data_IF_405499889586
#
_entry.id   IF_405499889586
#
_cell.length_a   1.000
_cell.length_b   1.000
_cell.length_c   1.000
_cell.angle_alpha   90.00
_cell.angle_beta   90.00
_cell.angle_gamma   90.00
#
_symmetry.space_group_name_H-M   'P 1'
#
loop_
_entity.id
_entity.type
_entity.pdbx_description
1 polymer ?
#
# COMPACT_ATOMS: atom_id res chain seq x y z
N UNK A 1 -15.91 36.01 -5.12
CA UNK A 1 -14.05 35.62 -5.53
C UNK A 1 -14.35 34.75 -5.15
N UNK A 2 -14.61 33.78 -5.81
CA UNK A 2 -13.91 32.42 -5.74
C UNK A 2 -12.25 31.98 -5.60
N UNK A 3 -12.34 31.66 -4.76
CA UNK A 3 -10.53 31.30 -4.45
C UNK A 3 -10.61 29.46 -5.52
N UNK A 4 -9.91 30.35 -6.55
CA UNK A 4 -9.65 28.72 -7.39
C UNK A 4 -8.06 28.33 -7.20
N UNK A 5 -8.73 27.35 -5.97
CA UNK A 5 -7.39 26.69 -6.04
C UNK A 5 -6.80 25.74 -7.33
N UNK A 6 -5.48 26.66 -7.93
CA UNK A 6 -4.91 26.53 -8.92
C UNK A 6 -3.65 25.33 -8.06
N UNK A 7 -3.89 24.30 -9.10
CA UNK A 7 -3.52 22.83 -8.29
C UNK A 7 -2.12 23.28 -8.62
N UNK A 8 -1.22 23.51 -7.24
CA UNK A 8 -0.05 23.74 -7.16
C UNK A 8 0.60 22.05 -7.76
N UNK A 9 1.64 22.05 -8.49
CA UNK A 9 2.33 20.87 -9.20
C UNK A 9 2.46 19.99 -9.01
N UNK A 10 1.69 19.39 -7.95
CA UNK A 10 1.70 18.16 -7.63
C UNK A 10 1.05 16.82 -8.24
N UNK A 11 1.88 15.93 -9.06
CA UNK A 11 0.78 15.12 -9.88
C UNK A 11 0.12 13.93 -8.68
N UNK A 12 -1.00 14.17 -9.93
CA UNK A 12 -2.67 13.62 -9.79
C UNK A 12 -2.06 12.01 -10.18
N UNK A 13 -2.06 11.37 -8.78
CA UNK A 13 -2.22 9.97 -9.41
C UNK A 13 -2.96 9.04 -10.22
N UNK A 14 -3.32 8.29 -11.05
CA UNK A 14 -3.73 7.94 -11.46
C UNK A 14 -3.90 6.24 -10.84
N UNK A 15 -5.39 5.77 -10.74
CA UNK A 15 -5.72 4.07 -10.41
C UNK A 15 -6.72 3.08 -11.24
N UNK A 16 -6.31 1.74 -10.83
CA UNK A 16 -6.56 1.24 -11.74
C UNK A 16 -7.42 0.08 -10.81
N UNK A 17 -8.76 -0.95 -11.02
CA UNK A 17 -9.03 -1.93 -10.34
C UNK A 17 -8.71 -2.99 -11.10
N UNK A 18 -8.52 -4.14 -9.84
CA UNK A 18 -7.80 -5.43 -10.43
C UNK A 18 -8.50 -6.41 -9.79
N UNK A 19 -9.17 -7.13 -10.78
CA UNK A 19 -9.93 -8.27 -10.49
C UNK A 19 -9.71 -9.34 -10.56
N UNK A 20 -9.61 -10.43 -9.44
CA UNK A 20 -9.38 -12.27 -9.65
C UNK A 20 -10.17 -12.84 -8.65
N UNK A 21 -10.66 -13.71 -9.42
CA UNK A 21 -11.52 -14.84 -9.02
C UNK A 21 -10.60 -15.43 -8.46
N UNK A 22 -11.44 -15.97 -6.77
CA UNK A 22 -10.45 -17.41 -5.57
C UNK A 22 -11.42 -18.55 -5.97
N UNK A 23 -11.02 -19.40 -6.39
CA UNK A 23 -10.92 -20.87 -5.94
C UNK A 23 -11.01 -21.00 -4.90
N UNK A 24 -11.63 -22.07 -4.41
CA UNK A 24 -11.40 -22.94 -2.99
C UNK A 24 -10.45 -23.69 -3.20
N UNK A 25 -9.66 -24.62 -2.27
CA UNK A 25 -9.03 -26.04 -2.74
C UNK A 25 -9.41 -27.21 -3.61
N UNK A 26 -10.70 -27.12 -3.47
CA UNK A 26 -11.33 -28.10 -4.26
C UNK A 26 -12.16 -27.48 -5.78
N UNK A 27 -11.24 -26.29 -5.98
CA UNK A 27 -11.38 -25.58 -7.51
C UNK A 27 -12.67 -25.47 -7.64
N UNK A 28 -13.90 -24.80 -6.43
CA UNK A 28 -14.61 -24.88 -6.25
C UNK A 28 -14.65 -22.72 -6.37
N UNK A 29 -15.95 -22.01 -6.84
CA UNK A 29 -16.19 -20.65 -6.53
C UNK A 29 -15.90 -20.28 -5.20
N UNK A 30 -14.73 -20.03 -4.87
CA UNK A 30 -14.80 -19.32 -3.25
C UNK A 30 -14.98 -17.85 -3.24
N UNK A 31 -14.81 -16.86 -3.91
CA UNK A 31 -15.13 -15.55 -3.98
C UNK A 31 -14.43 -14.53 -4.68
N UNK A 32 -15.46 -13.63 -5.36
CA UNK A 32 -14.35 -12.85 -6.40
C UNK A 32 -14.16 -11.69 -5.72
N UNK A 33 -12.79 -11.29 -5.86
CA UNK A 33 -12.21 -9.79 -5.48
C UNK A 33 -11.96 -9.07 -6.01
N UNK A 34 -12.47 -7.59 -6.13
CA UNK A 34 -11.67 -6.23 -6.58
C UNK A 34 -11.03 -5.38 -5.55
N UNK A 35 -9.62 -4.73 -5.85
CA UNK A 35 -8.92 -3.75 -5.93
C UNK A 35 -8.38 -2.83 -6.36
N UNK A 36 -8.91 -1.52 -5.62
CA UNK A 36 -8.19 -0.07 -6.50
C UNK A 36 -6.78 -0.34 -6.03
N UNK A 37 -6.09 -0.41 -6.76
CA UNK A 37 -4.48 -0.22 -6.84
C UNK A 37 -4.11 1.32 -7.56
N UNK A 38 -3.50 2.34 -7.09
CA UNK A 38 -2.77 3.50 -7.87
C UNK A 38 -1.44 2.77 -8.64
N UNK A 39 -1.48 3.85 -9.66
CA UNK A 39 -0.54 3.49 -10.87
C UNK A 39 1.07 4.62 -10.41
N UNK A 40 1.40 4.29 -8.95
CA UNK A 40 2.27 5.18 -8.50
C UNK A 40 4.09 5.12 -9.28
N UNK A 41 3.86 4.43 -10.04
CA UNK A 41 5.23 4.33 -11.02
C UNK A 41 5.61 6.19 -11.42
N UNK A 42 4.91 7.09 -10.88
CA UNK A 42 5.25 8.16 -11.56
C UNK A 42 5.79 9.33 -10.24
N UNK A 43 5.82 8.55 -9.20
CA UNK A 43 6.77 9.50 -7.92
C UNK A 43 8.57 8.78 -8.03
N UNK A 44 9.04 9.92 -8.06
CA UNK A 44 10.45 9.90 -7.41
C UNK A 44 11.05 9.75 -6.17
N UNK A 45 10.79 8.90 -5.67
CA UNK A 45 11.20 8.70 -4.30
C UNK A 45 12.07 7.14 -4.32
N UNK A 46 13.09 6.79 -3.76
CA UNK A 46 13.32 5.58 -3.63
C UNK A 46 12.62 4.82 -2.91
N UNK A 47 12.50 3.68 -3.50
CA UNK A 47 11.46 2.40 -2.52
C UNK A 47 12.67 1.80 -1.76
N UNK A 48 12.60 2.17 -0.21
CA UNK A 48 13.61 1.34 0.53
C UNK A 48 12.35 0.53 0.67
N UNK A 49 12.49 -0.82 0.41
CA UNK A 49 12.01 -2.21 1.07
C UNK A 49 12.79 -2.23 2.05
N UNK A 50 12.92 -2.45 3.32
CA UNK A 50 13.27 -3.44 4.77
C UNK A 50 13.85 -4.93 4.44
N UNK A 51 14.36 -5.41 3.41
CA UNK A 51 14.18 -6.76 3.29
C UNK A 51 15.64 -6.99 4.18
N UNK A 52 14.97 -7.56 5.41
CA UNK A 52 15.72 -8.35 6.68
C UNK A 52 16.86 -9.64 6.04
N UNK A 53 18.05 -9.14 6.10
CA UNK A 53 19.24 -10.34 5.68
C UNK A 53 18.82 -11.59 6.55
N UNK A 54 18.62 -12.73 5.61
CA UNK A 54 18.38 -14.40 5.65
C UNK A 54 19.30 -14.90 7.24
N UNK A 55 20.98 -13.81 7.27
CA UNK A 55 21.56 -14.18 8.18
C UNK A 55 21.11 -13.73 9.68
N UNK A 56 20.59 -12.46 9.22
CA UNK A 56 19.91 -11.70 10.95
C UNK A 56 18.60 -12.74 11.18
N UNK A 57 17.65 -13.27 10.65
CA UNK A 57 16.34 -14.19 10.92
C UNK A 57 17.43 -15.93 11.27
N UNK A 58 18.39 -16.62 10.53
CA UNK A 58 19.12 -17.49 11.12
C UNK A 58 19.54 -17.44 12.29
N UNK A 59 20.40 -15.95 12.69
CA UNK A 59 20.88 -15.67 14.20
C UNK A 59 19.81 -15.68 15.03
N UNK A 60 18.70 -14.89 14.87
CA UNK A 60 17.69 -14.94 15.74
C UNK A 60 16.65 -16.37 16.09
N UNK A 61 17.08 -17.21 15.14
CA UNK A 61 16.05 -18.68 15.39
C UNK A 61 17.45 -19.67 16.02
N UNK A 62 18.54 -19.64 15.80
CA UNK A 62 19.60 -19.91 16.22
C UNK A 62 19.61 -19.71 18.32
N UNK A 63 19.29 -18.62 18.21
CA UNK A 63 18.95 -18.21 19.51
C UNK A 63 18.22 -18.79 20.19
N UNK A 64 16.80 -18.27 19.44
CA UNK A 64 15.59 -19.22 19.89
C UNK A 64 15.70 -20.95 20.17
N UNK A 65 16.16 -21.49 19.47
CA UNK A 65 16.56 -22.96 19.79
C UNK A 65 17.45 -23.11 20.86
N UNK A 66 18.52 -21.89 20.77
CA UNK A 66 19.48 -22.56 22.03
C UNK A 66 18.85 -22.46 23.84
N UNK A 67 18.09 -21.52 23.54
CA UNK A 67 17.42 -20.70 24.79
C UNK A 67 16.17 -21.23 24.64
N UNK A 68 15.75 -22.54 23.76
CA UNK A 68 14.54 -23.19 24.11
C UNK A 68 12.70 -22.04 24.16
N UNK A 69 13.19 -21.42 23.66
CA UNK A 69 12.24 -20.25 23.61
C UNK A 69 10.61 -20.47 22.24
N UNK A 70 9.41 -20.35 22.67
CA UNK A 70 8.51 -20.12 21.45
C UNK A 70 8.17 -19.41 20.34
N UNK A 71 8.45 -19.51 19.39
CA UNK A 71 8.82 -18.74 18.20
C UNK A 71 7.56 -18.46 17.98
N UNK A 72 7.03 -17.21 17.63
CA UNK A 72 5.22 -16.34 17.39
C UNK A 72 5.29 -15.52 16.16
N UNK A 73 4.97 -16.00 14.93
CA UNK A 73 4.88 -15.49 13.86
C UNK A 73 3.40 -14.83 13.75
N UNK A 74 3.84 -13.43 13.50
CA UNK A 74 2.14 -12.38 13.34
C UNK A 74 2.51 -11.79 12.00
N UNK A 75 1.97 -12.32 11.22
CA UNK A 75 1.27 -11.52 9.75
C UNK A 75 0.45 -10.48 9.52
N UNK A 76 0.68 -9.48 9.63
CA UNK A 76 -0.50 -8.15 9.70
C UNK A 76 -0.79 -8.09 8.09
N UNK A 77 -2.18 -8.74 8.39
CA UNK A 77 -2.85 -8.50 6.95
C UNK A 77 -3.13 -7.02 6.63
N UNK A 78 -2.62 -6.46 5.52
CA UNK A 78 -3.02 -4.55 5.12
C UNK A 78 -2.29 -3.87 6.24
N UNK A 79 -0.96 -4.10 6.51
CA UNK A 79 0.26 -3.17 6.87
C UNK A 79 0.00 -1.59 6.16
N UNK A 80 0.09 -1.82 4.73
CA UNK A 80 0.08 -1.10 3.69
C UNK A 80 -1.25 0.35 3.94
N UNK A 81 -2.28 -0.41 4.09
CA UNK A 81 -3.43 0.67 4.53
C UNK A 81 -3.21 1.38 5.64
N UNK A 82 -2.71 1.07 6.77
CA UNK A 82 -2.94 1.35 7.75
C UNK A 82 -1.35 2.81 8.16
N UNK A 83 -0.76 2.39 6.92
CA UNK A 83 0.32 3.67 6.84
C UNK A 83 -0.43 4.67 6.78
N UNK A 84 0.52 6.00 7.64
CA UNK A 84 0.31 7.19 7.14
C UNK A 84 0.91 7.62 5.86
N UNK A 85 0.56 8.63 4.92
CA UNK A 85 0.76 9.50 3.64
C UNK A 85 1.99 10.34 4.27
N UNK A 86 3.47 10.19 3.98
CA UNK A 86 4.72 11.05 4.28
C UNK A 86 4.30 12.06 3.68
N UNK A 87 3.37 12.40 2.31
CA UNK A 87 3.14 13.62 1.44
C UNK A 87 2.01 13.67 1.48
N UNK A 88 1.18 14.78 0.86
CA UNK A 88 -0.53 14.56 0.58
C UNK A 88 -0.11 14.26 -1.69
N UNK A 89 -1.07 13.49 -1.32
CA UNK A 89 -0.97 12.32 -2.30
C UNK A 89 -2.98 12.84 -2.93
N UNK A 90 -3.03 13.10 -4.14
CA UNK A 90 -3.77 13.79 -5.29
C UNK A 90 -4.29 12.01 -5.86
N UNK A 91 -5.51 11.68 -6.10
CA UNK A 91 -6.08 10.48 -7.11
C UNK A 91 -6.95 10.57 -8.10
N UNK A 92 -6.97 10.22 -9.54
CA UNK A 92 -7.76 10.16 -10.08
C UNK A 92 -8.82 9.49 -9.45
N UNK A 93 -10.78 10.10 -9.87
CA UNK A 93 -11.69 9.08 -9.50
C UNK A 93 -11.22 7.88 -10.34
N UNK A 94 -11.24 6.20 -9.27
CA UNK A 94 -11.57 5.08 -10.32
C UNK A 94 -12.80 5.19 -11.45
N UNK A 95 -12.36 4.26 -12.37
CA UNK A 95 -13.28 3.74 -13.61
C UNK A 95 -14.88 3.34 -12.83
N UNK A 96 -15.40 4.42 -13.24
CA UNK A 96 -16.90 3.58 -12.85
C UNK A 96 -17.49 4.75 -11.71
N UNK A 97 -17.12 5.85 -11.09
CA UNK A 97 -17.75 6.76 -10.43
C UNK A 97 -17.46 7.94 -10.94
N UNK A 98 -18.90 8.43 -11.04
CA UNK A 98 -18.96 10.03 -11.40
C UNK A 98 -18.88 10.65 -10.67
N UNK A 99 -17.87 11.70 -11.01
CA UNK A 99 -17.94 13.07 -10.42
C UNK A 99 -18.07 14.22 -11.27
N UNK A 100 -17.95 15.19 -10.74
CA UNK A 100 -18.29 16.38 -11.90
C UNK A 100 -16.80 16.97 -12.20
N UNK A 101 -16.25 17.24 -13.17
CA UNK A 101 -15.30 17.45 -14.13
C UNK A 101 -14.47 18.20 -13.18
N UNK A 102 -13.32 17.85 -13.19
CA UNK A 102 -12.01 18.19 -12.71
C UNK A 102 -11.94 18.48 -10.73
N UNK A 103 -12.76 17.63 -10.28
CA UNK A 103 -12.73 17.20 -8.80
C UNK A 103 -11.67 15.83 -9.00
N UNK A 104 -10.94 15.68 -8.01
CA UNK A 104 -9.84 14.43 -7.96
C UNK A 104 -10.05 13.98 -6.00
N UNK A 105 -9.40 12.98 -5.75
CA UNK A 105 -9.88 12.20 -4.26
C UNK A 105 -8.42 13.00 -3.22
N UNK A 106 -8.28 13.11 -2.66
CA UNK A 106 -7.56 13.16 -1.55
C UNK A 106 -7.63 11.87 -0.87
N UNK A 107 -6.63 11.04 -1.01
CA UNK A 107 -6.07 10.07 -0.15
C UNK A 107 -5.87 10.87 1.26
N UNK A 108 -6.60 9.83 2.15
CA UNK A 108 -6.55 10.23 3.44
C UNK A 108 -4.97 9.22 4.32
N UNK A 109 -5.20 7.78 3.65
CA UNK A 109 -4.21 6.85 3.68
C UNK A 109 -3.32 6.27 2.99
N UNK A 110 -2.86 5.33 3.06
CA UNK A 110 -1.34 4.54 1.95
C UNK A 110 -2.65 3.85 1.22
N UNK A 111 -2.24 3.81 -0.18
CA UNK A 111 -2.75 2.63 -1.01
C UNK A 111 -2.09 1.92 -1.46
N UNK A 112 -2.41 0.67 -2.20
CA UNK A 112 -1.20 -0.29 -2.62
C UNK A 112 -0.89 0.15 -3.87
N UNK A 113 0.78 0.05 -4.26
CA UNK A 113 1.25 0.91 -5.59
C UNK A 113 1.69 1.99 -5.32
N UNK A 114 1.37 2.79 -4.17
CA UNK A 114 1.97 4.07 -3.88
C UNK A 114 3.72 3.53 -3.39
N UNK A 115 4.52 4.22 -3.50
CA UNK A 115 5.90 4.35 -3.16
C UNK A 115 6.24 4.45 -2.19
N UNK A 116 5.28 5.21 -0.94
CA UNK A 116 5.44 5.74 0.18
C UNK A 116 4.48 4.70 1.30
N UNK A 117 4.21 3.95 0.36
CA UNK A 117 3.53 2.95 1.24
C UNK A 117 4.36 2.17 2.52
N UNK A 118 5.46 1.70 2.54
CA UNK A 118 6.56 0.89 3.04
C UNK A 118 8.06 1.14 3.80
N UNK A 119 7.47 2.70 3.90
CA UNK A 119 8.37 3.41 4.32
C UNK A 119 8.79 3.91 5.98
N UNK A 120 9.43 2.99 6.58
CA UNK A 120 9.53 2.67 8.43
C UNK A 120 9.76 3.88 8.97
N UNK A 121 10.41 4.58 8.46
CA UNK A 121 11.27 6.06 8.86
C UNK A 121 10.50 6.73 10.17
N UNK A 122 9.23 6.49 10.56
CA UNK A 122 8.60 7.00 11.52
C UNK A 122 8.90 6.52 13.08
N UNK A 123 9.20 5.87 13.04
CA UNK A 123 9.56 5.37 14.60
C UNK A 123 11.03 5.89 15.48
N UNK A 124 11.06 7.26 15.12
CA UNK A 124 12.03 7.54 16.31
C UNK A 124 11.13 8.64 17.01
#
# INVERSE_FOLDING_TARGET
MGNHDVASRKRVISCKWVYKVKLKDDGTLGRYKARLVVKGFTQQHETFSPVIKISIVRSILAIVVAQKWTLFQLNINNAFLHGDLMEEANMHPPEGVQVPPGLVYKLKKSLYGLKQALDIDSLN
#
